data_IF_760017953408
#
_entry.id   IF_760017953408
#
_cell.length_a   1.000
_cell.length_b   1.000
_cell.length_c   1.000
_cell.angle_alpha   90.00
_cell.angle_beta   90.00
_cell.angle_gamma   90.00
#
_symmetry.space_group_name_H-M   'P 1'
#
loop_
_entity.id
_entity.type
_entity.pdbx_description
1 polymer ?
#
# COMPACT_ATOMS: atom_id res chain seq x y z
N UNK A 1 7.42 -3.03 -11.14
CA UNK A 1 7.30 -3.90 -9.73
C UNK A 1 7.39 -4.93 -9.50
N UNK A 2 7.90 -5.46 -8.83
CA UNK A 2 8.28 -6.73 -8.30
C UNK A 2 7.30 -7.59 -7.64
N UNK A 3 5.96 -6.83 -7.72
CA UNK A 3 4.92 -8.20 -6.92
C UNK A 3 4.18 -6.45 -5.70
N UNK A 4 3.86 -6.87 -4.77
CA UNK A 4 3.69 -6.03 -4.17
C UNK A 4 4.39 -5.51 -3.04
N UNK A 5 3.78 -4.55 -2.17
CA UNK A 5 5.20 -4.02 -0.93
C UNK A 5 5.54 -2.92 -1.83
N UNK A 6 5.11 -2.15 -2.38
CA UNK A 6 5.14 -0.75 -3.11
C UNK A 6 4.75 0.26 -2.41
N UNK A 7 5.54 1.40 -2.52
CA UNK A 7 4.81 2.81 -1.78
C UNK A 7 4.83 3.77 -3.29
N UNK A 8 3.86 4.02 -3.30
CA UNK A 8 3.12 4.90 -4.37
C UNK A 8 3.41 6.37 -3.91
N UNK A 9 3.64 7.14 -4.54
CA UNK A 9 3.63 9.09 -4.20
C UNK A 9 1.98 9.30 -4.78
N UNK A 10 1.41 10.43 -4.38
CA UNK A 10 0.23 10.33 -4.42
C UNK A 10 0.53 11.85 -4.80
N UNK A 11 0.85 12.25 -6.10
CA UNK A 11 1.18 13.66 -6.23
C UNK A 11 -0.07 13.75 -7.30
N UNK A 12 -0.29 14.87 -7.71
CA UNK A 12 -1.34 15.76 -8.68
C UNK A 12 -1.48 15.18 -9.87
N UNK A 13 -0.02 14.90 -10.54
CA UNK A 13 -0.19 14.59 -11.85
C UNK A 13 0.66 13.15 -12.45
N UNK A 14 1.13 12.69 -11.52
CA UNK A 14 2.13 11.38 -11.68
C UNK A 14 1.72 10.88 -10.29
N UNK A 15 2.27 9.20 -10.39
CA UNK A 15 2.37 8.67 -9.16
C UNK A 15 3.81 8.07 -9.24
N UNK A 16 4.89 8.24 -8.45
CA UNK A 16 6.02 7.89 -8.69
C UNK A 16 5.79 6.35 -7.21
N UNK A 17 6.02 5.83 -8.53
CA UNK A 17 6.21 3.92 -7.86
C UNK A 17 7.49 3.36 -7.29
N UNK A 18 7.75 3.32 -6.03
CA UNK A 18 8.91 3.24 -5.36
C UNK A 18 9.28 1.70 -4.96
N UNK A 19 9.87 0.15 -5.51
CA UNK A 19 9.49 -0.62 -4.62
C UNK A 19 10.89 -0.65 -3.67
N UNK A 20 10.64 -1.39 -2.52
CA UNK A 20 11.82 -1.70 -1.85
C UNK A 20 12.21 -2.99 -1.27
N UNK A 21 12.42 -3.63 -0.13
CA UNK A 21 13.14 -5.04 0.09
C UNK A 21 12.37 -4.56 1.15
N UNK A 22 11.33 -5.19 1.58
CA UNK A 22 10.45 -5.47 2.59
C UNK A 22 10.89 -6.58 3.46
N UNK A 23 11.51 -7.34 3.15
CA UNK A 23 11.76 -8.85 3.64
C UNK A 23 11.81 -8.73 5.22
N UNK A 24 12.69 -7.96 5.17
CA UNK A 24 12.96 -7.46 6.86
C UNK A 24 12.25 -6.96 7.81
N UNK A 25 11.59 -7.24 8.84
CA UNK A 25 10.75 -6.04 9.41
C UNK A 25 9.19 -6.29 10.16
N UNK A 26 9.15 -6.81 8.76
CA UNK A 26 7.63 -6.83 8.64
C UNK A 26 6.98 -7.86 10.29
N UNK A 27 5.86 -7.69 10.89
CA UNK A 27 4.77 -6.67 10.87
C UNK A 27 5.65 -5.13 11.04
N UNK A 28 6.79 -4.85 11.37
CA UNK A 28 7.66 -3.69 11.77
C UNK A 28 6.87 -2.68 10.95
N UNK A 29 6.72 -1.51 11.13
CA UNK A 29 6.45 -0.56 10.39
C UNK A 29 8.14 0.16 9.14
N UNK A 30 9.46 -0.31 9.67
CA UNK A 30 10.41 -0.29 9.34
C UNK A 30 10.53 -0.10 7.87
N UNK A 31 10.14 -0.97 7.40
CA UNK A 31 10.42 -1.13 5.85
C UNK A 31 9.70 0.24 5.29
N UNK A 32 8.45 0.60 5.62
CA UNK A 32 7.55 1.27 4.50
C UNK A 32 7.81 2.45 5.52
N UNK A 33 8.59 3.00 6.58
CA UNK A 33 9.52 3.90 7.15
C UNK A 33 10.46 4.65 5.98
N UNK A 34 11.08 3.70 5.71
CA UNK A 34 12.27 3.32 5.23
C UNK A 34 12.27 3.83 3.76
N UNK A 35 10.63 3.25 3.36
CA UNK A 35 10.47 3.77 1.71
C UNK A 35 10.04 5.28 1.66
N UNK A 36 9.61 5.59 2.91
CA UNK A 36 9.13 7.37 2.98
C UNK A 36 10.19 7.99 2.72
N UNK A 37 11.01 8.07 3.32
CA UNK A 37 12.19 8.39 3.47
C UNK A 37 12.93 8.65 2.44
N UNK A 38 13.26 7.59 1.61
CA UNK A 38 13.63 7.60 0.63
C UNK A 38 12.93 7.91 -0.80
N UNK A 39 11.72 7.91 -0.80
CA UNK A 39 10.78 8.83 -1.83
C UNK A 39 10.87 10.57 -1.82
N UNK A 40 11.17 10.68 -0.23
CA UNK A 40 11.37 12.27 0.09
C UNK A 40 9.55 12.49 0.28
N UNK A 41 8.96 11.69 0.69
CA UNK A 41 7.39 11.99 1.07
C UNK A 41 6.78 11.60 2.58
N UNK A 42 5.81 12.04 2.75
CA UNK A 42 5.04 12.05 3.66
C UNK A 42 4.09 11.12 4.18
N UNK A 43 3.73 10.24 5.38
CA UNK A 43 2.73 9.47 5.10
C UNK A 43 1.69 9.58 4.30
N UNK A 44 1.32 10.62 4.50
CA UNK A 44 -0.49 11.58 4.38
C UNK A 44 -0.14 11.23 2.36
N UNK A 45 0.82 11.54 1.93
CA UNK A 45 1.52 11.68 0.73
C UNK A 45 1.96 10.12 -0.22
N UNK A 46 1.55 8.99 0.47
CA UNK A 46 2.15 7.45 -0.14
C UNK A 46 0.70 6.64 0.21
N UNK A 47 0.66 5.66 -0.57
CA UNK A 47 -0.34 4.37 -0.76
C UNK A 47 0.69 3.46 -0.26
N UNK A 48 0.03 2.31 0.49
CA UNK A 48 0.91 1.07 0.55
C UNK A 48 0.01 0.22 -0.17
N UNK A 49 0.60 -0.74 -1.41
CA UNK A 49 -0.25 -2.03 -2.01
C UNK A 49 0.50 -3.11 -1.66
N UNK A 50 -0.50 -4.01 -0.91
CA UNK A 50 0.40 -5.51 -0.11
C UNK A 50 -0.52 -6.45 -0.51
N UNK A 51 -0.14 -7.68 -0.45
CA UNK A 51 -0.88 -8.37 -0.35
C UNK A 51 -1.21 -10.08 0.44
N UNK A 52 -0.48 -9.24 1.76
CA UNK A 52 -0.24 -10.42 2.66
C UNK A 52 -0.30 -9.83 4.34
N UNK A 53 -1.30 -10.22 4.89
CA UNK A 53 -1.46 -9.71 6.66
C UNK A 53 -0.42 -9.25 6.91
N UNK A 54 1.05 -9.55 7.24
CA UNK A 54 1.54 -9.14 7.64
C UNK A 54 2.55 -7.66 6.89
N UNK A 55 2.24 -7.80 5.62
CA UNK A 55 2.76 -6.70 4.95
C UNK A 55 1.60 -5.50 5.17
N UNK A 56 0.45 -6.09 5.14
CA UNK A 56 -0.85 -4.96 5.75
C UNK A 56 -0.46 -4.23 6.80
N UNK A 57 -0.32 -5.07 8.04
CA UNK A 57 0.07 -4.85 9.26
C UNK A 57 1.21 -3.85 9.05
N UNK A 58 1.84 -3.82 8.77
CA UNK A 58 3.54 -3.28 8.55
C UNK A 58 3.04 -1.82 7.72
N UNK A 59 2.13 -2.05 6.92
CA UNK A 59 1.91 -0.47 6.52
C UNK A 59 0.87 0.25 7.07
N UNK A 60 -0.10 -0.02 7.95
CA UNK A 60 -0.95 0.21 8.92
C UNK A 60 -0.09 0.97 9.95
N UNK A 61 1.19 0.22 10.15
CA UNK A 61 1.67 0.35 11.52
C UNK A 61 2.64 1.95 11.49
N UNK A 62 2.68 1.54 10.09
CA UNK A 62 3.71 2.98 9.00
C UNK A 62 2.67 4.46 9.45
N UNK A 63 1.05 4.15 9.09
CA UNK A 63 -0.06 4.98 9.15
C UNK A 63 0.12 5.92 8.13
N UNK A 64 0.54 4.41 6.88
CA UNK A 64 0.34 4.92 5.61
C UNK A 64 -1.54 3.94 4.90
N UNK A 65 -2.24 5.16 4.17
CA UNK A 65 -2.97 4.15 3.59
C UNK A 65 -2.80 2.58 2.72
N UNK A 66 -3.53 1.72 3.41
CA UNK A 66 -2.83 0.84 3.24
C UNK A 66 -4.17 -0.08 1.97
N UNK A 67 -3.44 -1.07 1.19
CA UNK A 67 -4.49 -1.36 0.23
C UNK A 67 -3.57 -2.93 -0.13
N UNK A 68 -4.60 -3.68 -0.01
CA UNK A 68 -4.51 -4.82 0.07
C UNK A 68 -5.25 -5.53 -1.26
N UNK A 69 -4.40 -6.51 -2.14
CA UNK A 69 -4.69 -7.01 -3.45
C UNK A 69 -4.89 -8.31 -3.00
N UNK A 70 -5.76 -9.28 -2.97
CA UNK A 70 -5.95 -10.68 -2.93
C UNK A 70 -5.58 -11.69 -4.23
N UNK A 71 -4.02 -11.12 -3.78
CA UNK A 71 -4.05 -12.64 -5.11
C UNK A 71 -3.62 -13.55 -4.68
N UNK A 72 -3.39 -14.32 -3.13
CA UNK A 72 -3.15 -15.44 -2.94
C UNK A 72 -4.47 -16.39 -2.34
N UNK A 73 -4.24 -17.43 -1.94
CA UNK A 73 -5.39 -18.27 -1.41
C UNK A 73 -6.18 -18.16 -0.16
N UNK A 74 -5.32 -16.78 0.73
CA UNK A 74 -5.94 -16.23 2.06
C UNK A 74 -7.47 -15.86 1.24
N UNK A 75 -8.36 -15.87 2.56
CA UNK A 75 -9.50 -15.17 2.57
C UNK A 75 -9.66 -13.31 2.68
N UNK A 76 -10.30 -12.99 2.24
CA UNK A 76 -10.22 -11.73 2.58
C UNK A 76 -10.46 -10.86 3.97
N UNK A 77 -11.02 -11.96 4.35
CA UNK A 77 -11.35 -11.10 5.68
C UNK A 77 -10.09 -11.19 6.32
N UNK A 78 -8.91 -12.12 6.04
CA UNK A 78 -7.50 -11.91 7.15
C UNK A 78 -6.81 -10.89 6.93
N UNK A 79 -7.05 -10.33 5.71
CA UNK A 79 -6.75 -8.58 4.70
C UNK A 79 -7.47 -7.66 5.56
N UNK A 80 -8.57 -7.78 5.74
CA UNK A 80 -9.74 -6.54 6.29
C UNK A 80 -9.03 -6.36 7.79
N UNK A 81 -8.70 -8.01 8.50
CA UNK A 81 -8.38 -8.16 10.03
C UNK A 81 -6.80 -7.89 10.09
N UNK A 82 -6.15 -7.74 9.19
CA UNK A 82 -4.77 -7.04 9.28
C UNK A 82 -5.01 -5.75 9.64
N UNK A 83 -6.46 -4.77 8.68
CA UNK A 83 -6.12 -3.61 8.84
C UNK A 83 -6.21 -2.36 7.48
N UNK A 84 -6.09 -3.54 6.44
CA UNK A 84 -6.34 -2.92 5.45
C UNK A 84 -7.53 -1.76 4.77
N UNK A 85 -6.97 -0.74 4.28
CA UNK A 85 -8.39 0.41 4.37
C UNK A 85 -9.03 -0.10 3.35
N UNK A 86 -8.84 -0.41 1.98
CA UNK A 86 -9.43 -1.10 1.16
C UNK A 86 -8.75 -2.81 0.62
N UNK A 87 -9.90 -3.51 0.02
CA UNK A 87 -9.48 -5.07 -0.65
C UNK A 87 -9.73 -4.86 -1.68
N UNK A 88 -8.85 -5.52 -2.93
CA UNK A 88 -8.92 -5.73 -4.11
C UNK A 88 -9.22 -7.65 -4.03
N UNK A 89 -10.01 -7.42 -4.76
CA UNK A 89 -9.99 -8.98 -4.93
C UNK A 89 -8.72 -9.73 -5.98
N UNK A 90 -8.11 -9.04 -7.04
CA UNK A 90 -7.42 -9.37 -7.58
C UNK A 90 -6.62 -7.54 -8.45
N UNK A 91 -5.54 -7.78 -8.83
CA UNK A 91 -4.20 -6.69 -9.50
C UNK A 91 -5.14 -6.18 -10.61
N UNK A 92 -5.66 -6.67 -11.31
CA UNK A 92 -6.54 -5.93 -12.64
C UNK A 92 -7.92 -5.04 -11.85
N UNK A 93 -8.45 -5.69 -10.96
CA UNK A 93 -9.32 -4.87 -10.63
C UNK A 93 -8.64 -3.42 -9.53
N UNK A 94 -7.94 -3.63 -9.11
CA UNK A 94 -6.82 -2.80 -8.68
C UNK A 94 -6.81 -1.92 -9.76
N UNK A 95 -6.05 -1.98 -10.58
CA UNK A 95 -5.05 -1.34 -11.68
C UNK A 95 -6.46 -0.47 -12.66
N UNK A 96 -7.64 -1.37 -12.53
CA UNK A 96 -8.49 -0.34 -13.38
C UNK A 96 -9.45 0.57 -11.95
N UNK A 97 -9.02 0.41 -10.51
CA UNK A 97 -9.72 1.72 -10.07
C UNK A 97 -8.43 2.83 -9.54
N UNK A 98 -7.27 2.51 -10.05
CA UNK A 98 -6.30 2.92 -9.29
C UNK A 98 -6.30 4.44 -9.05
N UNK A 99 -6.34 5.46 -10.83
CA UNK A 99 -6.52 6.44 -11.00
C UNK A 99 -7.74 7.14 -10.10
N UNK A 100 -9.06 6.53 -9.94
CA UNK A 100 -9.85 7.01 -9.70
C UNK A 100 -9.67 6.91 -7.99
N UNK A 101 -9.15 5.94 -7.18
CA UNK A 101 -9.36 6.60 -5.96
C UNK A 101 -8.37 6.92 -5.66
N UNK A 102 -6.16 7.45 -5.82
CA UNK A 102 -5.73 8.30 -5.90
C UNK A 102 -6.27 9.45 -6.18
N UNK A 103 -7.44 9.89 -6.99
CA UNK A 103 -7.97 11.15 -7.16
C UNK A 103 -9.12 10.91 -5.90
N UNK A 104 -9.36 10.24 -5.31
CA UNK A 104 -10.38 10.69 -4.36
C UNK A 104 -10.06 10.67 -3.15
N UNK A 105 -8.39 9.78 -2.93
CA UNK A 105 -7.44 10.26 -1.93
C UNK A 105 -7.37 11.90 -1.55
N UNK A 106 -6.93 12.39 -2.89
CA UNK A 106 -6.03 13.63 -2.88
C UNK A 106 -7.49 14.51 -2.39
N UNK A 107 -8.65 14.39 -2.31
CA UNK A 107 -9.83 15.51 -2.26
C UNK A 107 -10.33 15.22 -0.92
N UNK A 108 -10.48 13.86 -0.39
CA UNK A 108 -10.06 14.36 1.11
C UNK A 108 -9.26 14.39 1.87
N UNK A 109 -8.10 14.41 1.33
CA UNK A 109 -6.67 14.59 3.02
C UNK A 109 -5.64 15.33 1.87
#
# INVERSE_FOLDING_TARGET
>A
SRGLGDVYKRQEQQYKVTAYDVKIGKPSPEPYLMGLSKAGVKANEAIVIENAPLGVVSGTAAQIFTIAVNTGPIPAQALIEAGADMVFPSMPDFANHVDELIHTLKITR
#
